data_IF_572394021181
#
_entry.id   IF_572394021181
#
_cell.length_a   1.000
_cell.length_b   1.000
_cell.length_c   1.000
_cell.angle_alpha   90.00
_cell.angle_beta   90.00
_cell.angle_gamma   90.00
#
_symmetry.space_group_name_H-M   'P 1'
#
loop_
_entity.id
_entity.type
_entity.pdbx_description
1 polymer ?
#
# COMPACT_ATOMS: atom_id res chain seq x y z
N UNK A 1 -11.71 -7.74 11.61
CA UNK A 1 -11.34 -8.66 12.69
C UNK A 1 -10.11 -8.92 13.05
N UNK A 2 -9.58 -9.47 14.03
CA UNK A 2 -8.52 -10.17 14.08
C UNK A 2 -8.95 -11.66 15.02
N UNK A 3 -8.46 -12.40 13.91
CA UNK A 3 -8.32 -14.20 14.69
C UNK A 3 -7.20 -14.70 14.61
N UNK A 4 -7.02 -15.25 15.84
CA UNK A 4 -5.45 -16.01 15.32
C UNK A 4 -5.82 -17.70 14.71
N UNK A 5 -5.20 -17.73 14.13
CA UNK A 5 -5.32 -18.86 13.13
C UNK A 5 -3.96 -19.86 12.75
N UNK A 6 -4.03 -21.39 13.27
CA UNK A 6 -2.82 -22.18 13.80
C UNK A 6 -1.91 -22.17 12.59
N UNK A 7 -2.35 -22.18 11.25
CA UNK A 7 -1.69 -22.26 9.96
C UNK A 7 -0.97 -20.60 10.07
N UNK A 8 -1.70 -19.46 10.21
CA UNK A 8 -0.93 -17.87 9.71
C UNK A 8 -1.06 -17.02 10.57
N UNK A 9 -1.10 -18.07 12.13
CA UNK A 9 -0.81 -17.07 13.35
C UNK A 9 -2.32 -16.05 13.03
N UNK A 10 -1.66 -14.66 13.62
CA UNK A 10 -2.97 -13.79 13.76
C UNK A 10 -2.98 -12.95 12.45
N UNK A 11 -4.50 -13.27 12.25
CA UNK A 11 -4.47 -12.54 11.13
C UNK A 11 -5.58 -11.51 10.77
N UNK A 12 -5.82 -10.39 10.12
CA UNK A 12 -6.70 -9.62 10.18
C UNK A 12 -7.84 -9.68 8.73
N UNK A 13 -8.76 -9.40 9.26
CA UNK A 13 -10.26 -10.03 8.37
C UNK A 13 -10.68 -8.67 8.00
N UNK A 14 -11.29 -8.50 7.46
CA UNK A 14 -12.16 -6.88 6.52
C UNK A 14 -13.38 -7.78 5.71
N UNK A 15 -13.94 -7.72 5.91
CA UNK A 15 -15.80 -8.12 5.60
C UNK A 15 -15.80 -9.84 5.03
N UNK A 16 -15.11 -10.54 6.00
CA UNK A 16 -14.83 -11.80 6.55
C UNK A 16 -13.85 -12.46 5.19
N UNK A 17 -13.28 -11.39 4.46
CA UNK A 17 -12.07 -11.88 3.33
C UNK A 17 -10.54 -11.43 4.35
N UNK A 18 -9.59 -12.43 4.10
CA UNK A 18 -8.22 -12.11 4.83
C UNK A 18 -7.61 -11.25 4.11
N UNK A 19 -6.84 -10.53 5.09
CA UNK A 19 -6.59 -9.72 4.47
C UNK A 19 -4.92 -9.20 4.62
N UNK A 20 -4.16 -9.80 5.46
CA UNK A 20 -3.09 -9.96 6.11
C UNK A 20 -2.68 -10.94 7.45
N UNK A 21 -1.62 -11.98 7.46
CA UNK A 21 -1.70 -12.31 8.62
C UNK A 21 -0.13 -11.96 8.76
N UNK A 22 0.02 -12.45 10.31
CA UNK A 22 1.87 -12.22 10.76
C UNK A 22 2.92 -13.34 10.47
N UNK A 23 2.37 -14.26 9.87
CA UNK A 23 3.10 -15.56 8.92
C UNK A 23 4.20 -14.88 8.12
N UNK A 24 3.22 -14.33 6.83
CA UNK A 24 3.78 -14.82 5.76
C UNK A 24 3.78 -12.95 5.28
N UNK A 25 2.98 -12.05 5.67
CA UNK A 25 2.99 -10.42 5.33
C UNK A 25 4.06 -9.90 5.12
N UNK A 26 5.43 -10.46 5.81
CA UNK A 26 7.00 -10.14 5.09
C UNK A 26 6.99 -9.99 3.79
N UNK A 27 7.03 -11.66 3.32
CA UNK A 27 6.97 -11.55 1.69
C UNK A 27 6.50 -10.92 0.91
N UNK A 28 4.69 -10.49 1.03
CA UNK A 28 4.05 -10.20 -0.03
C UNK A 28 4.82 -8.33 0.32
N UNK A 29 4.87 -7.70 1.77
CA UNK A 29 5.21 -6.51 1.39
C UNK A 29 6.51 -6.06 0.94
N UNK A 30 7.46 -7.08 1.53
CA UNK A 30 9.28 -7.30 1.14
C UNK A 30 8.63 -6.84 -0.18
N UNK A 31 8.19 -8.09 -1.42
CA UNK A 31 8.44 -7.84 -2.66
C UNK A 31 7.61 -6.82 -3.47
N UNK A 32 6.35 -6.30 -2.87
CA UNK A 32 5.85 -5.12 -2.94
C UNK A 32 6.69 -3.88 -2.97
N UNK A 33 7.55 -3.68 -1.60
CA UNK A 33 8.84 -2.58 -2.71
C UNK A 33 9.49 -3.21 -3.42
N UNK A 34 9.95 -4.24 -3.12
CA UNK A 34 11.21 -4.26 -4.01
C UNK A 34 11.48 -4.40 -5.23
N UNK A 35 9.78 -4.89 -5.76
CA UNK A 35 9.63 -4.37 -7.30
C UNK A 35 9.93 -3.11 -7.85
N UNK A 36 9.14 -2.44 -6.86
CA UNK A 36 9.46 -0.55 -7.19
C UNK A 36 11.00 -0.24 -6.88
N UNK A 37 11.74 -0.91 -5.98
CA UNK A 37 13.04 -0.70 -5.96
C UNK A 37 14.13 -1.00 -7.15
N UNK A 38 13.50 -2.52 -7.69
CA UNK A 38 14.65 -3.08 -9.42
C UNK A 38 14.20 -2.23 -9.84
N UNK A 39 12.86 -1.53 -10.39
CA UNK A 39 12.83 -0.38 -11.68
C UNK A 39 13.76 1.26 -11.63
N UNK A 40 13.64 1.23 -10.32
CA UNK A 40 14.40 2.45 -9.77
C UNK A 40 14.84 2.63 -8.14
N UNK A 41 15.81 2.46 -8.40
CA UNK A 41 16.90 2.16 -7.04
C UNK A 41 16.95 3.87 -5.83
N UNK A 42 16.38 4.73 -6.32
CA UNK A 42 16.37 5.72 -5.39
C UNK A 42 15.07 5.49 -4.17
N UNK A 43 16.18 5.66 -2.85
CA UNK A 43 15.00 5.76 -1.90
C UNK A 43 14.81 7.45 -1.51
N UNK A 44 14.31 7.69 -2.34
CA UNK A 44 13.63 8.83 -1.70
C UNK A 44 12.37 9.20 -1.29
N UNK A 45 11.25 9.78 -1.94
CA UNK A 45 9.91 10.47 -1.27
C UNK A 45 8.71 9.18 -1.92
N UNK A 46 8.01 8.52 -1.03
CA UNK A 46 7.01 7.44 -1.05
C UNK A 46 5.55 8.55 -0.79
N UNK A 47 4.60 7.61 -1.52
CA UNK A 47 3.38 7.38 -1.26
C UNK A 47 2.74 6.36 -1.01
N UNK A 48 1.71 5.70 0.02
CA UNK A 48 1.24 4.40 0.11
C UNK A 48 -0.30 5.18 0.21
N UNK A 49 -1.10 4.14 -0.58
CA UNK A 49 -2.15 4.83 -0.52
C UNK A 49 -2.99 3.18 -0.23
N UNK A 50 -3.52 3.50 0.92
CA UNK A 50 -3.97 1.94 1.60
C UNK A 50 -2.63 1.47 2.51
N UNK A 51 -3.09 0.15 2.76
CA UNK A 51 -2.09 -0.95 3.63
C UNK A 51 -2.43 -0.39 4.80
N UNK A 52 -3.54 -0.72 5.63
CA UNK A 52 -4.12 -0.09 6.59
C UNK A 52 -3.35 -1.20 7.67
N UNK A 53 -2.49 -1.99 7.54
CA UNK A 53 -1.32 -3.07 8.47
C UNK A 53 -0.42 -2.49 8.41
N UNK A 54 0.02 -1.47 7.82
CA UNK A 54 1.23 -1.10 7.88
C UNK A 54 2.25 -1.93 7.69
N UNK A 55 2.42 -2.71 6.80
CA UNK A 55 3.63 -3.63 6.23
C UNK A 55 4.41 -2.84 5.16
N UNK A 56 3.77 -1.96 4.10
CA UNK A 56 4.25 -1.90 3.37
C UNK A 56 5.37 -0.41 3.66
N UNK A 57 4.22 -0.01 5.16
CA UNK A 57 5.07 1.46 5.22
C UNK A 57 6.29 0.76 6.28
N UNK A 58 6.33 0.14 6.58
CA UNK A 58 7.30 -0.73 7.43
C UNK A 58 8.35 -1.38 5.96
N UNK A 59 8.17 -1.77 5.32
CA UNK A 59 9.55 -1.89 4.12
C UNK A 59 9.96 -0.93 3.93
N UNK A 60 9.35 0.35 3.55
CA UNK A 60 9.75 1.48 3.08
C UNK A 60 10.93 1.85 4.09
N UNK A 61 10.40 1.90 5.84
CA UNK A 61 11.25 2.28 6.59
C UNK A 61 12.68 0.89 6.46
N UNK A 62 12.36 0.03 6.20
CA UNK A 62 13.50 -1.18 6.23
C UNK A 62 14.72 -0.92 5.31
N UNK A 63 14.17 0.00 4.16
CA UNK A 63 14.77 0.35 2.64
C UNK A 63 15.15 1.82 2.94
N UNK A 64 14.81 2.00 4.20
CA UNK A 64 15.54 4.07 4.03
C UNK A 64 14.74 4.77 3.42
N UNK A 65 13.97 4.72 3.03
CA UNK A 65 12.80 6.13 2.49
C UNK A 65 13.04 7.15 3.42
N UNK A 66 13.38 8.18 2.81
CA UNK A 66 13.85 9.48 3.19
C UNK A 66 12.26 9.78 4.11
N UNK A 67 11.44 9.86 3.43
CA UNK A 67 9.87 10.44 3.76
C UNK A 67 8.82 9.29 3.04
N UNK A 68 7.69 8.91 4.04
CA UNK A 68 6.44 8.55 3.34
C UNK A 68 5.56 9.11 3.69
N UNK A 69 4.84 9.43 3.04
CA UNK A 69 3.72 9.92 2.90
C UNK A 69 2.42 8.61 2.85
N UNK A 70 1.90 8.43 4.10
CA UNK A 70 0.79 7.36 4.22
C UNK A 70 -0.39 7.70 4.45
N UNK A 71 -1.41 7.28 3.20
CA UNK A 71 -2.71 7.74 2.81
C UNK A 71 -3.75 6.49 3.61
N UNK A 72 -4.33 6.86 4.10
CA UNK A 72 -5.28 5.53 5.01
C UNK A 72 -6.94 5.98 5.18
N UNK A 73 -7.94 5.41 4.85
CA UNK A 73 -9.15 5.70 5.02
C UNK A 73 -9.60 5.73 6.44
N UNK A 74 -9.01 4.45 7.14
CA UNK A 74 -9.54 3.86 8.29
C UNK A 74 -8.75 3.62 9.36
N UNK A 75 -8.34 4.96 10.47
CA UNK A 75 -7.62 4.65 11.25
C UNK A 75 -7.77 3.81 12.54
N UNK A 76 -9.05 3.13 12.21
CA UNK A 76 -9.82 2.06 13.31
C UNK A 76 -8.34 0.56 12.79
N UNK A 77 -8.20 0.99 11.63
CA UNK A 77 -7.37 -0.75 10.80
C UNK A 77 -6.15 -0.55 11.36
N UNK A 78 -5.85 0.54 10.67
CA UNK A 78 -4.05 1.15 11.59
C UNK A 78 -4.77 0.82 13.17
N UNK A 79 -5.10 1.20 13.66
CA UNK A 79 -5.34 0.91 15.50
C UNK A 79 -5.12 -0.88 15.26
N UNK A 80 -6.19 -1.55 15.27
CA UNK A 80 -6.13 -2.89 15.30
C UNK A 80 -4.83 -3.03 15.04
N UNK A 81 -4.06 -3.75 13.46
CA UNK A 81 -3.34 -4.10 13.32
C UNK A 81 -1.89 -3.56 14.48
N UNK A 82 -1.55 -2.44 14.67
CA UNK A 82 -0.51 -1.51 15.65
C UNK A 82 -1.00 -2.33 16.67
N UNK A 83 -2.16 -2.42 17.24
CA UNK A 83 -2.32 -3.07 18.80
C UNK A 83 -1.95 -5.16 18.92
N UNK A 84 -2.46 -5.43 17.89
CA UNK A 84 -2.65 -7.24 17.95
C UNK A 84 -1.97 -7.40 16.84
N UNK A 85 -1.03 -6.52 15.28
CA UNK A 85 -0.39 -7.74 14.79
C UNK A 85 1.20 -6.72 14.96
N UNK A 86 1.82 -6.46 15.58
CA UNK A 86 2.63 -5.57 16.41
C UNK A 86 3.95 -5.20 15.61
N UNK A 87 4.14 -6.98 15.24
CA UNK A 87 5.09 -7.14 14.17
C UNK A 87 5.21 -6.70 12.69
N UNK A 88 3.97 -6.48 12.22
CA UNK A 88 3.60 -5.42 11.34
C UNK A 88 3.83 -3.96 11.53
N UNK A 89 3.12 -3.51 12.00
CA UNK A 89 3.01 -1.77 11.88
C UNK A 89 3.58 -1.10 13.50
N UNK A 90 4.10 -2.30 14.87
CA UNK A 90 4.64 -1.26 15.45
C UNK A 90 5.64 0.13 15.19
N UNK A 91 6.79 -0.88 14.61
CA UNK A 91 7.99 0.69 14.37
C UNK A 91 7.33 1.55 13.63
N UNK A 92 6.41 1.45 12.31
CA UNK A 92 5.88 2.89 11.80
C UNK A 92 5.16 3.81 12.52
N UNK A 93 4.60 3.49 13.90
CA UNK A 93 4.20 4.37 14.50
C UNK A 93 5.07 4.94 15.34
N UNK A 94 6.00 5.05 15.30
CA UNK A 94 7.35 5.33 16.13
C UNK A 94 8.11 5.95 15.25
N UNK A 95 8.03 6.47 13.72
CA UNK A 95 8.83 6.47 12.98
C UNK A 95 8.38 8.04 12.66
N UNK A 96 9.28 9.01 12.77
CA UNK A 96 9.32 10.09 11.90
C UNK A 96 9.54 10.71 10.65
N UNK A 97 9.72 9.31 9.92
CA UNK A 97 9.59 9.31 8.51
C UNK A 97 8.50 8.89 7.84
N UNK A 98 7.55 8.28 8.46
CA UNK A 98 5.96 8.27 7.74
C UNK A 98 5.41 8.92 8.60
N UNK A 99 4.53 9.72 7.41
CA UNK A 99 3.59 10.60 8.17
C UNK A 99 1.89 10.19 7.72
N UNK A 100 0.96 9.43 8.74
CA UNK A 100 -0.16 9.16 8.33
C UNK A 100 -1.21 10.20 7.72
N UNK A 101 -1.73 10.30 6.76
CA UNK A 101 -2.76 10.70 6.51
C UNK A 101 -4.20 10.46 6.15
N UNK A 102 -5.15 10.56 7.19
CA UNK A 102 -6.36 10.40 6.95
C UNK A 102 -7.68 10.69 6.17
N UNK A 103 -8.03 9.65 5.77
CA UNK A 103 -9.48 10.41 4.95
C UNK A 103 -9.07 9.55 3.12
N UNK A 104 -10.19 10.04 2.80
CA UNK A 104 -9.73 9.24 1.19
C UNK A 104 -8.52 9.69 0.77
N UNK A 105 -7.72 8.79 0.06
CA UNK A 105 -6.29 9.50 -0.24
C UNK A 105 -6.70 10.14 -1.90
N UNK A 106 -7.42 9.66 -2.64
CA UNK A 106 -7.82 10.06 -3.70
C UNK A 106 -8.14 11.83 -3.65
N UNK A 107 -8.83 12.09 -2.38
CA UNK A 107 -9.18 13.63 -2.04
C UNK A 107 -7.74 14.52 -1.62
N UNK A 108 -7.10 13.68 -0.89
CA UNK A 108 -5.79 14.38 -0.38
C UNK A 108 -4.89 14.40 -1.48
N UNK A 109 -4.64 13.80 -2.67
CA UNK A 109 -3.96 14.09 -3.14
C UNK A 109 -3.89 15.25 -4.42
N UNK A 110 -5.22 15.97 -4.58
CA UNK A 110 -5.74 16.99 -5.56
C UNK A 110 -4.81 17.96 -4.59
N UNK A 111 -4.64 17.99 -3.44
CA UNK A 111 -3.67 19.07 -2.94
C UNK A 111 -2.20 18.96 -2.66
N UNK A 112 -1.46 17.74 -3.36
CA UNK A 112 0.01 17.60 -2.99
C UNK A 112 0.53 18.46 -4.13
N UNK A 113 1.80 18.60 -4.56
CA UNK A 113 2.61 19.17 -5.33
C UNK A 113 3.15 18.46 -6.55
N UNK A 114 2.90 18.63 -7.73
CA UNK A 114 3.35 18.02 -9.32
C UNK A 114 5.01 17.71 -8.81
N UNK A 115 5.48 16.32 -9.08
CA UNK A 115 6.29 15.38 -9.09
C UNK A 115 7.02 15.61 -8.11
N UNK A 116 6.07 15.24 -6.72
CA UNK A 116 7.06 15.21 -5.30
C UNK A 116 7.33 13.63 -4.80
N UNK A 117 6.86 12.55 -5.33
CA UNK A 117 7.49 11.02 -4.82
C UNK A 117 8.12 10.35 -6.19
N UNK A 118 9.01 9.74 -5.83
CA UNK A 118 9.83 8.77 -6.58
C UNK A 118 8.91 7.77 -6.79
N UNK A 119 8.49 7.16 -5.62
CA UNK A 119 7.85 5.68 -5.46
C UNK A 119 5.90 5.59 -5.25
N UNK A 120 5.14 5.27 -5.55
CA UNK A 120 3.91 5.21 -5.25
C UNK A 120 3.64 4.00 -5.38
N UNK A 121 2.89 3.70 -3.50
CA UNK A 121 2.34 1.93 -3.77
C UNK A 121 1.03 2.43 -3.60
N UNK A 122 0.23 1.32 -4.47
CA UNK A 122 -1.46 1.66 -4.46
C UNK A 122 -1.63 -0.01 -3.49
N UNK A 123 -1.73 -0.05 -2.49
CA UNK A 123 -2.47 -1.43 -1.67
C UNK A 123 -3.64 -1.57 -1.10
N UNK A 124 -4.48 -1.67 -2.17
CA UNK A 124 -6.43 -1.10 -1.99
C UNK A 124 -6.58 -2.70 -2.66
N UNK A 125 -7.59 -3.33 -2.03
CA UNK A 125 -8.84 -4.26 -2.84
C UNK A 125 -8.46 -4.41 -4.05
N UNK A 126 -8.22 -5.58 -4.43
CA UNK A 126 -8.46 -6.28 -6.02
C UNK A 126 -9.46 -6.17 -6.63
N UNK A 127 -10.73 -5.33 -5.76
CA UNK A 127 -12.25 -5.59 -6.11
C UNK A 127 -12.35 -4.83 -7.55
N UNK A 128 -13.40 -4.57 -8.27
CA UNK A 128 -13.52 -3.89 -9.12
C UNK A 128 -13.93 -2.24 -9.10
N UNK A 129 -14.32 -2.16 -7.38
CA UNK A 129 -14.72 -0.54 -7.00
C UNK A 129 -13.14 0.39 -6.75
N UNK A 130 -12.16 -0.63 -6.43
CA UNK A 130 -11.09 -0.43 -6.15
C UNK A 130 -10.04 0.17 -7.36
N UNK A 131 -10.08 -1.01 -8.46
CA UNK A 131 -9.64 -0.86 -9.91
C UNK A 131 -10.27 0.39 -10.34
N UNK A 132 -11.43 0.67 -10.34
CA UNK A 132 -12.44 1.82 -11.16
C UNK A 132 -11.79 3.46 -10.32
N UNK A 133 -11.51 2.85 -8.86
CA UNK A 133 -11.17 4.41 -8.12
C UNK A 133 -9.95 4.69 -8.64
N UNK A 134 -8.98 3.85 -8.75
CA UNK A 134 -7.70 3.66 -8.95
C UNK A 134 -7.70 4.45 -10.85
N UNK A 135 -8.31 3.43 -11.40
CA UNK A 135 -8.55 4.30 -12.72
C UNK A 135 -8.99 5.72 -12.96
N UNK A 136 -10.05 6.06 -12.07
CA UNK A 136 -10.35 7.58 -12.29
C UNK A 136 -9.18 8.16 -11.51
N UNK A 137 -8.20 8.22 -11.34
CA UNK A 137 -7.20 8.54 -10.73
C UNK A 137 -5.81 9.12 -10.91
N UNK A 138 -5.92 7.90 -12.07
CA UNK A 138 -4.25 7.70 -12.60
C UNK A 138 -3.74 8.82 -12.82
N UNK A 139 -4.72 10.14 -13.64
CA UNK A 139 -3.55 11.21 -13.78
C UNK A 139 -2.78 11.54 -12.80
N UNK A 140 -4.01 12.01 -11.81
CA UNK A 140 -3.73 12.58 -10.41
C UNK A 140 -2.37 11.79 -9.77
N UNK A 141 -2.94 10.56 -9.65
CA UNK A 141 -1.65 9.51 -9.51
C UNK A 141 0.20 9.99 -10.01
N UNK A 142 0.13 9.81 -11.17
CA UNK A 142 0.85 10.30 -12.71
C UNK A 142 2.05 11.48 -12.34
N UNK A 143 0.95 12.76 -11.90
CA UNK A 143 1.13 13.96 -12.05
C UNK A 143 1.86 13.80 -10.34
N UNK A 144 1.76 13.92 -9.40
CA UNK A 144 2.51 13.45 -7.77
C UNK A 144 3.25 13.03 -7.98
N UNK A 145 3.66 11.88 -9.20
CA UNK A 145 4.73 11.45 -9.43
C UNK A 145 6.22 11.85 -10.33
N UNK A 146 7.37 11.90 -9.87
CA UNK A 146 8.07 11.84 -10.61
C UNK A 146 8.55 11.96 -11.62
N UNK A 147 9.63 12.40 -12.59
CA UNK A 147 9.85 11.53 -14.12
C UNK A 147 10.78 10.82 -13.39
N UNK A 148 10.30 9.39 -14.25
CA UNK A 148 11.22 7.97 -14.39
C UNK A 148 10.84 7.56 -12.38
N UNK A 149 10.07 7.88 -12.11
CA UNK A 149 9.13 7.40 -11.23
C UNK A 149 8.59 6.19 -11.14
N UNK A 150 7.60 5.09 -9.95
CA UNK A 150 7.75 3.75 -10.22
C UNK A 150 6.38 3.88 -9.60
N UNK A 151 5.12 3.56 -10.17
CA UNK A 151 3.97 2.97 -9.41
C UNK A 151 3.74 1.41 -9.05
N UNK A 152 3.65 0.99 -8.01
CA UNK A 152 3.36 0.04 -7.76
C UNK A 152 2.01 -0.48 -7.17
N UNK A 153 1.34 -1.46 -7.70
CA UNK A 153 -0.19 -1.69 -7.05
C UNK A 153 -0.17 -3.16 -6.84
N UNK A 154 -1.20 -3.61 -5.77
CA UNK A 154 -1.54 -4.64 -5.69
C UNK A 154 -2.54 -5.17 -6.99
N UNK A 155 -2.73 -6.69 -7.37
CA UNK A 155 -3.55 -6.39 -8.52
C UNK A 155 -4.25 -7.46 -8.20
N UNK A 156 -4.03 -8.54 -7.17
CA UNK A 156 -4.77 -9.99 -7.11
C UNK A 156 -3.91 -10.81 -7.18
N UNK A 157 -4.52 -12.12 -7.35
CA UNK A 157 -3.39 -13.58 -8.02
C UNK A 157 -4.39 -13.44 -9.56
N UNK A 158 -3.66 -13.80 -10.39
CA UNK A 158 -3.95 -14.10 -11.96
C UNK A 158 -4.52 -15.50 -12.20
N UNK A 159 -4.29 -16.32 -10.98
CA UNK A 159 -4.84 -17.66 -11.02
C UNK A 159 -6.20 -17.36 -10.51
N UNK A 160 -7.02 -16.98 -9.65
CA UNK A 160 -7.84 -16.71 -8.48
C UNK A 160 -8.61 -15.79 -9.59
N UNK A 161 -8.52 -14.41 -9.82
CA UNK A 161 -9.13 -13.43 -9.95
C UNK A 161 -8.33 -12.84 -11.64
N UNK A 162 -8.20 -13.53 -13.12
CA UNK A 162 -7.67 -12.97 -13.81
C UNK A 162 -7.98 -11.72 -14.93
N UNK A 163 -9.37 -11.93 -14.63
CA UNK A 163 -10.22 -10.78 -15.37
C UNK A 163 -10.18 -9.31 -14.80
N UNK A 164 -9.69 -9.48 -13.11
CA UNK A 164 -9.56 -8.55 -12.43
C UNK A 164 -8.24 -7.91 -12.65
N UNK A 165 -6.96 -9.15 -12.81
CA UNK A 165 -5.51 -8.61 -13.17
C UNK A 165 -5.39 -7.89 -14.48
N UNK A 166 -6.26 -8.60 -15.61
CA UNK A 166 -6.50 -7.91 -16.61
C UNK A 166 -6.92 -6.62 -16.95
N UNK A 167 -7.33 -6.04 -16.01
CA UNK A 167 -8.00 -5.11 -15.81
C UNK A 167 -7.22 -4.17 -15.32
N UNK A 168 -6.80 -4.36 -14.13
CA UNK A 168 -5.55 -3.47 -13.62
C UNK A 168 -4.31 -2.96 -14.73
N UNK A 169 -3.36 -4.19 -14.93
CA UNK A 169 -2.92 -4.07 -16.27
C UNK A 169 -3.66 -2.94 -17.05
N UNK A 170 -4.30 -3.15 -17.68
CA UNK A 170 -5.13 -2.46 -18.86
C UNK A 170 -5.25 -0.90 -17.94
N UNK A 171 -5.34 -0.78 -16.82
CA UNK A 171 -5.38 0.88 -16.09
C UNK A 171 -3.95 1.65 -15.87
N UNK A 172 -2.82 0.69 -15.34
CA UNK A 172 -1.27 0.88 -15.27
C UNK A 172 -0.82 1.13 -16.61
N UNK A 173 -1.62 0.32 -17.82
CA UNK A 173 -0.59 0.61 -19.09
C UNK A 173 -1.06 2.06 -19.66
N UNK A 174 -2.03 2.61 -19.58
CA UNK A 174 -2.39 4.21 -19.66
C UNK A 174 -1.91 5.09 -19.12
#
# INVERSE_FOLDING_TARGET
EILELEEFGKSLFIDNELQVSEKDEHIYSGQFVDSAMSLNSKNSNAAIIGGGDGGVARECLSRRFNFVDWFELDPEVVSACTKHLSKIGRKVKESNTVKCVWGDAFESINSIEDSKYDKIFVDLNDDKYCINLAAKNMNNLKRILKPGGVITAQVGSKDKKPKQVDNWLNVLSK
#
